data_IF_016866733287
#
_entry.id   IF_016866733287
#
_cell.length_a   1.000
_cell.length_b   1.000
_cell.length_c   1.000
_cell.angle_alpha   90.00
_cell.angle_beta   90.00
_cell.angle_gamma   90.00
#
_symmetry.space_group_name_H-M   'P 1'
#
loop_
_entity.id
_entity.type
_entity.pdbx_description
1 polymer ?
#
# COMPACT_ATOMS: atom_id res chain seq x y z
N UNK A 1 -7.59 -34.41 -19.83
CA UNK A 1 -8.04 -33.12 -19.08
C UNK A 1 -7.08 -32.17 -18.68
N UNK A 2 -6.41 -31.47 -19.70
CA UNK A 2 -5.27 -30.58 -18.98
C UNK A 2 -5.58 -29.37 -18.03
N UNK A 3 -5.49 -30.08 -16.73
CA UNK A 3 -5.68 -29.14 -15.34
C UNK A 3 -4.50 -27.95 -15.47
N UNK A 4 -4.72 -26.58 -15.94
CA UNK A 4 -3.65 -25.42 -16.31
C UNK A 4 -3.45 -25.04 -14.84
N UNK A 5 -2.68 -25.68 -13.61
CA UNK A 5 -2.10 -25.04 -12.59
C UNK A 5 -2.23 -23.64 -12.78
N UNK A 6 -3.09 -23.04 -11.82
CA UNK A 6 -2.60 -21.68 -11.42
C UNK A 6 -1.24 -21.13 -11.24
N UNK A 7 -0.57 -20.48 -12.20
CA UNK A 7 0.75 -19.97 -11.83
C UNK A 7 0.97 -19.47 -10.79
N UNK A 8 2.40 -19.85 -9.99
CA UNK A 8 2.73 -19.66 -8.19
C UNK A 8 2.28 -18.18 -8.58
N UNK A 9 2.48 -17.12 -9.04
CA UNK A 9 2.25 -16.06 -8.96
C UNK A 9 0.88 -15.98 -8.70
N UNK A 10 -0.21 -16.55 -8.89
CA UNK A 10 -1.61 -16.02 -8.98
C UNK A 10 -1.75 -16.84 -7.38
N UNK A 11 -1.45 -18.00 -7.01
CA UNK A 11 -1.85 -18.76 -5.57
C UNK A 11 -0.88 -17.54 -4.96
N UNK A 12 -0.06 -16.97 -5.03
CA UNK A 12 0.52 -16.34 -3.84
C UNK A 12 0.09 -15.08 -3.84
N UNK A 13 -1.02 -14.45 -4.87
CA UNK A 13 -1.17 -13.37 -4.88
C UNK A 13 -2.86 -13.44 -3.94
N UNK A 14 -3.40 -14.92 -3.94
CA UNK A 14 -4.95 -15.11 -3.69
C UNK A 14 -4.79 -14.87 -2.04
N UNK A 15 -2.74 -15.85 -1.06
CA UNK A 15 -3.09 -15.91 -0.10
C UNK A 15 -2.41 -14.87 0.88
N UNK A 16 -2.26 -13.48 0.05
CA UNK A 16 -1.64 -12.70 0.56
C UNK A 16 -3.14 -11.30 0.54
N UNK A 17 -4.49 -12.26 -0.10
CA UNK A 17 -5.83 -11.24 0.61
C UNK A 17 -6.20 -11.00 1.43
N UNK A 18 -5.54 -12.03 2.67
CA UNK A 18 -5.96 -11.15 3.97
C UNK A 18 -4.41 -10.88 4.99
N UNK A 19 -3.50 -10.74 4.17
CA UNK A 19 -2.04 -10.74 5.55
C UNK A 19 -1.89 -9.34 4.61
N UNK A 20 -1.58 -8.48 5.94
CA UNK A 20 -0.82 -7.21 5.70
C UNK A 20 0.51 -7.14 4.92
N UNK A 21 0.50 -6.32 3.94
CA UNK A 21 1.72 -5.93 3.39
C UNK A 21 2.96 -5.80 4.12
N UNK A 22 4.08 -5.84 4.18
CA UNK A 22 5.21 -5.55 4.93
C UNK A 22 5.78 -4.73 3.68
N UNK A 23 6.60 -3.81 3.22
CA UNK A 23 7.28 -3.49 2.60
C UNK A 23 8.32 -2.18 3.87
N UNK A 24 9.67 -2.10 3.09
CA UNK A 24 10.78 -0.98 3.52
C UNK A 24 11.14 0.09 2.77
N UNK A 25 10.85 1.17 3.45
CA UNK A 25 10.95 2.26 3.04
C UNK A 25 11.98 3.18 3.42
N UNK A 26 13.21 3.69 3.20
CA UNK A 26 14.10 4.66 3.32
C UNK A 26 14.36 4.50 4.71
N UNK A 27 14.78 3.07 4.86
CA UNK A 27 15.66 2.35 6.40
C UNK A 27 14.29 1.99 7.55
N UNK A 28 13.08 2.02 7.11
CA UNK A 28 12.14 2.09 7.98
C UNK A 28 10.55 1.09 7.39
N UNK A 29 10.52 0.20 8.55
CA UNK A 29 9.74 -0.92 8.09
C UNK A 29 8.03 -0.73 8.09
N UNK A 30 7.23 -0.47 7.37
CA UNK A 30 5.83 0.26 7.13
C UNK A 30 5.24 -1.14 6.41
N UNK A 31 3.97 -1.17 7.22
CA UNK A 31 2.78 -2.65 6.91
C UNK A 31 1.75 -1.47 6.17
N UNK A 32 0.74 -2.23 5.30
CA UNK A 32 -0.53 -1.87 4.74
C UNK A 32 -1.60 -2.90 4.68
N UNK A 33 -2.79 -2.66 5.33
CA UNK A 33 -4.01 -3.56 4.92
C UNK A 33 -3.90 -3.95 3.44
N UNK A 34 -4.54 -4.90 3.12
CA UNK A 34 -5.17 -5.29 1.38
C UNK A 34 -5.63 -4.17 1.09
N UNK A 35 -5.66 -3.79 -0.28
CA UNK A 35 -6.53 -2.54 -0.46
C UNK A 35 -7.80 -3.28 -0.59
N UNK A 36 -8.41 -4.38 -0.71
CA UNK A 36 -9.99 -4.60 -0.57
C UNK A 36 -10.44 -4.64 1.03
N UNK A 37 -9.48 -3.90 2.07
CA UNK A 37 -9.59 -3.91 3.29
C UNK A 37 -9.60 -2.25 3.53
N UNK A 38 -8.91 -1.69 2.36
CA UNK A 38 -9.17 0.25 2.66
C UNK A 38 -10.88 0.86 2.80
N UNK A 39 -10.59 1.33 3.88
CA UNK A 39 -12.07 2.38 3.73
C UNK A 39 -12.46 3.22 2.41
N UNK A 40 -13.87 3.67 2.12
CA UNK A 40 -13.61 4.30 1.18
C UNK A 40 -13.21 5.62 1.18
N UNK A 41 -13.01 6.55 2.00
CA UNK A 41 -12.74 7.45 2.90
C UNK A 41 -11.20 7.70 1.91
N UNK A 42 -10.04 6.77 1.83
CA UNK A 42 -8.98 6.09 1.11
C UNK A 42 -9.06 6.80 -0.58
N UNK A 43 -9.97 6.21 -0.94
CA UNK A 43 -11.14 6.32 -2.54
C UNK A 43 -11.15 7.96 -2.51
N UNK A 44 -11.98 7.95 -1.54
CA UNK A 44 -12.68 9.33 -1.93
C UNK A 44 -11.03 10.14 -1.98
N UNK A 45 -10.28 10.49 -0.81
CA UNK A 45 -8.90 11.67 -1.01
C UNK A 45 -7.97 11.37 -2.01
N UNK A 46 -7.92 10.03 -2.76
CA UNK A 46 -7.05 9.74 -3.76
C UNK A 46 -7.52 10.35 -4.86
N UNK A 47 -8.83 10.23 -5.43
CA UNK A 47 -9.83 10.87 -6.36
C UNK A 47 -10.04 12.34 -6.49
N UNK A 48 -10.14 12.86 -5.15
CA UNK A 48 -9.61 14.47 -5.07
C UNK A 48 -8.55 14.52 -5.14
N UNK A 49 -7.28 14.23 -5.33
CA UNK A 49 -6.01 14.49 -5.48
C UNK A 49 -5.42 14.74 -4.13
N UNK A 50 -5.98 14.40 -2.82
CA UNK A 50 -5.87 14.60 -1.43
C UNK A 50 -4.89 13.60 -1.02
N UNK A 51 -3.74 13.20 -1.73
CA UNK A 51 -2.67 11.78 -1.57
C UNK A 51 -2.41 11.56 -0.26
N UNK A 52 -2.55 13.19 0.53
CA UNK A 52 -1.63 12.95 1.74
C UNK A 52 -2.88 12.37 3.06
N UNK A 53 -3.98 12.40 2.58
CA UNK A 53 -4.90 12.45 3.29
C UNK A 53 -5.09 10.68 3.20
N UNK A 54 -5.08 10.56 2.10
CA UNK A 54 -4.82 8.96 1.44
C UNK A 54 -4.04 8.11 2.35
N UNK A 55 -2.75 8.40 2.07
CA UNK A 55 -1.97 7.65 2.46
C UNK A 55 -1.75 7.90 3.90
N UNK A 56 -2.26 8.87 5.13
CA UNK A 56 -2.51 9.09 6.54
C UNK A 56 -3.36 7.84 6.51
N UNK A 57 -4.89 7.94 5.49
CA UNK A 57 -5.50 6.81 6.18
C UNK A 57 -5.03 5.35 6.04
N UNK A 58 -4.15 4.90 5.02
CA UNK A 58 -3.70 3.49 4.94
C UNK A 58 -2.49 3.37 5.92
N UNK A 59 -1.61 4.06 6.21
CA UNK A 59 -0.57 3.98 6.94
C UNK A 59 -1.08 3.82 8.50
N UNK A 60 -1.92 5.10 8.99
CA UNK A 60 -2.37 5.16 10.36
C UNK A 60 -1.41 5.88 11.03
N UNK A 61 -1.93 6.63 12.08
CA UNK A 61 -1.02 7.73 13.03
C UNK A 61 0.22 7.28 13.16
N UNK A 62 0.46 6.02 13.82
CA UNK A 62 1.83 5.70 14.15
C UNK A 62 3.06 5.88 12.75
N UNK A 63 2.43 5.11 11.58
CA UNK A 63 2.99 4.40 10.70
C UNK A 63 3.78 6.18 10.41
N UNK A 64 2.82 7.14 9.90
CA UNK A 64 2.71 8.64 9.31
C UNK A 64 3.29 8.94 10.67
N UNK A 65 3.14 9.14 11.52
CA UNK A 65 4.06 9.74 12.51
C UNK A 65 5.76 9.23 12.54
N UNK A 66 5.98 7.60 11.96
CA UNK A 66 7.40 7.85 11.88
C UNK A 66 8.40 7.97 10.29
N UNK A 67 7.36 8.42 9.30
CA UNK A 67 7.01 9.11 8.08
C UNK A 67 7.65 10.50 8.09
N UNK A 68 6.87 11.43 9.00
CA UNK A 68 7.24 12.57 9.28
C UNK A 68 8.12 12.71 10.58
N UNK A 69 9.18 12.01 11.11
CA UNK A 69 10.27 11.97 11.49
C UNK A 69 11.14 12.82 11.33
N UNK A 70 11.12 12.98 10.04
CA UNK A 70 11.95 14.02 9.52
C UNK A 70 11.85 14.55 8.55
N UNK A 71 12.21 15.67 8.06
CA UNK A 71 11.86 16.30 6.71
C UNK A 71 11.44 15.45 5.51
N UNK A 72 9.82 16.00 4.93
CA UNK A 72 9.68 14.69 3.69
C UNK A 72 9.22 15.81 3.07
N UNK A 73 9.21 15.60 1.86
CA UNK A 73 8.78 16.28 0.33
C UNK A 73 7.59 15.76 -0.23
N UNK A 74 6.61 16.32 -1.03
CA UNK A 74 5.64 15.75 -1.85
C UNK A 74 6.12 14.65 -2.89
N UNK A 75 7.48 14.36 -3.18
CA UNK A 75 8.32 13.51 -3.99
C UNK A 75 8.09 12.34 -2.94
N UNK A 76 8.55 12.51 -1.81
CA UNK A 76 8.77 11.31 -0.72
C UNK A 76 7.79 10.51 -0.23
N UNK A 77 6.46 11.36 -0.04
CA UNK A 77 4.90 10.96 -0.37
C UNK A 77 4.66 9.73 -1.32
N UNK A 78 4.86 10.48 -2.43
CA UNK A 78 4.27 9.42 -3.74
C UNK A 78 5.42 8.94 -3.85
N UNK A 79 6.44 8.71 -3.35
CA UNK A 79 7.56 7.11 -3.14
C UNK A 79 6.75 6.71 -2.85
N UNK A 80 6.20 6.67 -1.42
CA UNK A 80 6.17 6.03 -0.38
C UNK A 80 4.44 5.53 -0.82
N UNK A 81 3.70 6.02 -1.38
CA UNK A 81 2.43 5.83 -1.54
C UNK A 81 2.71 4.70 -3.03
N UNK A 82 3.96 4.62 -3.90
CA UNK A 82 3.59 3.84 -4.61
C UNK A 82 4.33 2.80 -4.56
N UNK A 83 5.08 2.44 -3.15
CA UNK A 83 6.05 1.37 -2.62
C UNK A 83 4.55 0.68 -1.85
N UNK A 84 3.75 1.23 -0.77
CA UNK A 84 2.55 0.95 -0.34
C UNK A 84 1.56 0.08 -1.18
N UNK A 85 1.17 0.95 -2.50
CA UNK A 85 0.31 0.37 -3.72
C UNK A 85 0.69 -0.73 -4.26
N UNK A 86 2.35 -0.98 -4.55
CA UNK A 86 2.89 -1.92 -4.78
C UNK A 86 2.35 -3.40 -4.21
N UNK A 87 3.22 -3.18 -2.86
CA UNK A 87 3.17 -4.10 -1.65
C UNK A 87 1.53 -4.08 -1.47
N UNK A 88 0.32 -3.65 -1.52
CA UNK A 88 -1.30 -4.19 -1.55
C UNK A 88 -1.29 -4.78 -2.38
N UNK A 89 -0.46 -4.70 -3.38
CA UNK A 89 -0.61 -5.75 -5.32
C UNK A 89 -1.29 -5.65 -6.14
N UNK A 90 -1.63 -3.51 -5.55
CA UNK A 90 -2.16 -2.90 -6.87
C UNK A 90 -1.08 -2.86 -7.81
N UNK A 91 -0.72 -3.22 -8.91
CA UNK A 91 0.09 -3.24 -10.02
C UNK A 91 -1.04 -1.88 -10.70
N UNK A 92 0.18 -0.62 -10.78
CA UNK A 92 -0.60 0.39 -11.72
C UNK A 92 -0.40 -0.15 -13.10
N UNK A 93 -1.77 0.11 -13.44
CA UNK A 93 -2.01 0.21 -14.71
C UNK A 93 -1.14 1.47 -15.61
#
# INVERSE_FOLDING_TARGET
MSGTRPSPARAARAEAAGKVAQFVFDGETYTIAPSADWDLDVLDRFEDGRVLGAVTLVLGPEQMKRFRSKPRTIGDLNALFDEAQRAAGIAGN
#
